data_IF_109828418078
#
_entry.id   IF_109828418078
#
_cell.length_a   1.000
_cell.length_b   1.000
_cell.length_c   1.000
_cell.angle_alpha   90.00
_cell.angle_beta   90.00
_cell.angle_gamma   90.00
#
_symmetry.space_group_name_H-M   'P 1'
#
loop_
_entity.id
_entity.type
_entity.pdbx_description
1 polymer ?
#
# COMPACT_ATOMS: atom_id res chain seq x y z
N UNK A 1 -34.30 -11.81 -6.15
CA UNK A 1 -34.50 -13.44 -5.57
C UNK A 1 -33.68 -13.25 -4.12
N UNK A 2 -34.15 -14.22 -3.33
CA UNK A 2 -33.73 -13.50 -1.63
C UNK A 2 -32.22 -13.66 -1.57
N UNK A 3 -31.70 -12.97 -0.52
CA UNK A 3 -30.58 -13.16 0.13
C UNK A 3 -30.24 -14.34 1.18
N UNK A 4 -29.50 -14.74 1.11
CA UNK A 4 -28.72 -16.04 2.17
C UNK A 4 -29.25 -15.29 3.38
N UNK A 5 -29.66 -16.17 4.28
CA UNK A 5 -29.78 -15.71 5.35
C UNK A 5 -28.39 -16.36 6.46
N UNK A 6 -27.22 -15.46 6.67
CA UNK A 6 -26.08 -15.77 7.79
C UNK A 6 -26.97 -16.28 9.00
N UNK A 7 -27.49 -17.06 9.54
CA UNK A 7 -27.72 -17.47 11.03
C UNK A 7 -26.45 -17.12 11.65
N UNK A 8 -26.52 -16.11 12.62
CA UNK A 8 -25.38 -15.89 13.74
C UNK A 8 -25.99 -16.60 15.00
N UNK A 9 -24.60 -17.36 15.27
CA UNK A 9 -24.90 -17.92 16.66
C UNK A 9 -25.24 -17.21 17.77
N UNK A 10 -25.92 -17.97 18.08
CA UNK A 10 -26.43 -17.28 19.68
C UNK A 10 -25.44 -17.26 20.54
N UNK A 11 -25.14 -15.64 21.15
CA UNK A 11 -24.29 -15.20 22.16
C UNK A 11 -23.71 -14.00 22.00
N UNK A 12 -23.28 -13.57 20.94
CA UNK A 12 -22.44 -12.29 20.55
C UNK A 12 -23.63 -11.25 20.66
N UNK A 13 -23.62 -10.26 21.35
CA UNK A 13 -24.29 -9.44 22.28
C UNK A 13 -25.23 -8.39 21.00
N UNK A 14 -26.10 -7.85 20.90
CA UNK A 14 -26.73 -7.16 19.63
C UNK A 14 -26.06 -6.17 19.72
N UNK A 15 -25.58 -5.23 20.70
CA UNK A 15 -24.81 -3.90 20.45
C UNK A 15 -23.26 -4.42 19.77
N UNK A 16 -22.95 -5.72 19.58
CA UNK A 16 -21.45 -6.01 18.80
C UNK A 16 -22.23 -6.01 17.17
N UNK A 17 -23.30 -6.90 16.91
CA UNK A 17 -23.60 -6.96 15.56
C UNK A 17 -23.58 -5.56 15.18
N UNK A 18 -24.77 -4.27 15.83
CA UNK A 18 -24.87 -3.58 14.96
C UNK A 18 -23.34 -2.41 14.72
N UNK A 19 -22.30 -2.42 16.09
CA UNK A 19 -21.18 -1.89 15.52
C UNK A 19 -20.37 -1.89 14.13
N UNK A 20 -20.53 -3.56 14.44
CA UNK A 20 -19.95 -3.97 12.85
C UNK A 20 -20.86 -3.95 11.94
N UNK A 21 -22.01 -3.74 11.67
CA UNK A 21 -23.20 -3.45 10.86
C UNK A 21 -22.68 -1.64 10.26
N UNK A 22 -22.91 -0.88 11.08
CA UNK A 22 -22.69 0.26 10.90
C UNK A 22 -21.13 0.94 10.51
N UNK A 23 -20.14 -0.09 11.32
CA UNK A 23 -18.63 0.14 10.45
C UNK A 23 -18.68 -0.13 8.67
N UNK A 24 -19.06 -1.18 8.30
CA UNK A 24 -19.64 -1.99 7.04
C UNK A 24 -20.38 -0.89 6.36
N UNK A 25 -20.74 0.28 6.85
CA UNK A 25 -22.17 1.36 6.20
C UNK A 25 -21.25 2.35 6.23
N UNK A 26 -19.60 2.37 6.58
CA UNK A 26 -19.20 3.66 6.60
C UNK A 26 -18.34 4.04 5.04
N UNK A 27 -18.75 4.78 4.35
CA UNK A 27 -17.94 5.07 2.84
C UNK A 27 -16.69 4.83 2.93
N UNK A 28 -15.84 5.21 4.02
CA UNK A 28 -14.39 4.98 4.28
C UNK A 28 -14.37 3.23 3.91
N UNK A 29 -14.80 2.41 5.03
CA UNK A 29 -14.00 1.11 4.89
C UNK A 29 -14.86 0.66 3.57
N UNK A 30 -15.82 0.46 2.49
CA UNK A 30 -16.09 0.79 1.31
C UNK A 30 -14.98 1.06 0.36
N UNK A 31 -14.45 1.98 0.40
CA UNK A 31 -13.26 2.63 -0.08
C UNK A 31 -11.93 1.55 -0.05
N UNK A 32 -12.09 1.41 1.22
CA UNK A 32 -10.82 0.26 1.42
C UNK A 32 -10.86 -0.80 1.13
N UNK A 33 -11.97 -1.19 1.17
CA UNK A 33 -12.86 -2.70 0.35
C UNK A 33 -12.13 -2.61 -0.94
N UNK A 34 -12.62 -1.78 -1.18
CA UNK A 34 -12.26 -1.71 -3.11
C UNK A 34 -10.71 -1.58 -3.52
N UNK A 35 -10.19 -0.73 -2.82
CA UNK A 35 -8.69 -0.43 -3.03
C UNK A 35 -7.77 -2.23 -2.06
N UNK A 36 -9.02 -3.28 -1.64
CA UNK A 36 -8.02 -4.31 -1.01
C UNK A 36 -8.27 -5.40 -2.44
N UNK A 37 -9.23 -5.10 -3.11
CA UNK A 37 -9.94 -6.09 -4.07
C UNK A 37 -9.72 -6.05 -5.42
N UNK A 38 -9.12 -4.39 -5.73
CA UNK A 38 -8.40 -4.14 -6.99
C UNK A 38 -7.57 -4.81 -7.40
N UNK A 39 -6.37 -5.54 -7.04
CA UNK A 39 -5.41 -6.54 -7.59
C UNK A 39 -6.31 -7.82 -7.79
N UNK A 40 -7.61 -8.42 -7.31
CA UNK A 40 -8.11 -9.68 -7.84
C UNK A 40 -9.03 -9.08 -9.14
N UNK A 41 -10.21 -7.70 -8.97
CA UNK A 41 -10.57 -7.34 -10.35
C UNK A 41 -10.32 -7.31 -11.25
N UNK A 42 -8.68 -6.86 -11.57
CA UNK A 42 -7.79 -6.28 -12.33
C UNK A 42 -6.34 -6.79 -12.39
N UNK A 43 -6.39 -8.86 -12.53
CA UNK A 43 -5.19 -9.53 -12.26
C UNK A 43 -4.02 -8.94 -12.95
N UNK A 44 -4.07 -8.07 -13.84
CA UNK A 44 -2.77 -7.52 -14.65
C UNK A 44 -2.07 -6.69 -13.22
N UNK A 45 -2.41 -5.94 -12.23
CA UNK A 45 -2.00 -5.27 -11.15
C UNK A 45 -1.50 -6.65 -9.90
N UNK A 46 -1.65 -8.18 -10.30
CA UNK A 46 -0.81 -8.73 -8.98
C UNK A 46 0.56 -8.66 -9.93
N UNK A 47 0.65 -8.48 -10.93
CA UNK A 47 2.51 -8.33 -11.33
C UNK A 47 3.18 -7.88 -10.56
N UNK A 48 2.47 -6.37 -10.30
CA UNK A 48 3.55 -5.25 -9.51
C UNK A 48 3.25 -5.40 -8.05
N UNK A 49 1.70 -6.09 -7.56
CA UNK A 49 1.14 -5.92 -6.24
C UNK A 49 2.07 -7.10 -5.58
N UNK A 50 1.89 -8.08 -6.38
CA UNK A 50 2.25 -9.38 -5.36
C UNK A 50 3.48 -9.67 -4.76
N UNK A 51 4.20 -9.22 -5.78
CA UNK A 51 5.79 -9.09 -5.43
C UNK A 51 6.22 -8.76 -3.90
N UNK A 52 5.42 -7.14 -3.54
CA UNK A 52 5.72 -5.88 -3.12
C UNK A 52 5.26 -6.66 -1.93
N UNK A 53 4.20 -7.14 -1.74
CA UNK A 53 3.31 -8.08 -0.61
C UNK A 53 4.17 -9.39 -0.25
N UNK A 54 4.60 -10.22 -0.75
CA UNK A 54 5.26 -10.68 -0.37
C UNK A 54 6.83 -10.77 -0.47
N UNK A 55 6.85 -9.33 -0.87
CA UNK A 55 8.56 -8.55 -0.54
C UNK A 55 8.24 -8.33 1.53
N UNK A 56 7.41 -7.98 1.64
CA UNK A 56 7.02 -7.05 3.18
C UNK A 56 6.96 -8.36 3.59
N UNK A 57 5.96 -9.16 3.57
CA UNK A 57 5.51 -10.53 4.15
C UNK A 57 7.16 -11.40 5.06
N UNK A 58 7.80 -11.55 3.74
CA UNK A 58 9.16 -11.83 3.73
C UNK A 58 9.89 -10.85 4.92
N UNK A 59 10.24 -9.86 4.29
CA UNK A 59 11.07 -8.80 5.24
C UNK A 59 10.61 -9.05 6.91
N UNK A 60 9.47 -8.71 6.65
CA UNK A 60 8.95 -8.98 8.31
C UNK A 60 8.93 -10.05 8.90
N UNK A 61 9.27 -11.27 8.29
CA UNK A 61 9.38 -12.64 9.35
C UNK A 61 10.97 -12.39 9.50
N UNK A 62 11.50 -11.98 8.13
CA UNK A 62 13.40 -11.67 8.72
C UNK A 62 13.81 -10.99 9.76
N UNK A 63 13.29 -10.06 10.01
CA UNK A 63 13.74 -8.94 10.88
C UNK A 63 12.60 -9.08 12.54
N UNK A 64 11.36 -10.65 12.22
CA UNK A 64 11.24 -11.12 13.50
C UNK A 64 12.30 -11.73 14.06
N UNK A 65 12.83 -12.61 13.38
CA UNK A 65 13.47 -13.91 13.73
C UNK A 65 14.78 -12.97 14.27
N UNK A 66 15.41 -12.12 13.35
CA UNK A 66 16.37 -11.30 13.63
C UNK A 66 16.31 -10.13 13.87
N UNK A 67 15.59 -9.91 15.37
CA UNK A 67 15.38 -7.96 15.70
C UNK A 67 16.92 -7.28 16.29
N UNK A 68 18.04 -8.25 16.75
CA UNK A 68 18.86 -7.39 16.28
C UNK A 68 19.40 -6.63 15.37
N UNK A 69 19.22 -6.95 13.94
CA UNK A 69 19.74 -6.30 12.51
C UNK A 69 18.92 -5.15 12.14
N UNK A 70 19.69 -4.11 12.29
CA UNK A 70 19.14 -3.07 11.80
C UNK A 70 19.05 -2.60 10.20
N UNK A 71 18.25 -2.11 9.83
CA UNK A 71 18.40 -1.36 8.02
C UNK A 71 19.79 -0.84 8.49
N UNK A 72 20.92 -1.08 7.25
CA UNK A 72 21.70 -0.53 6.45
C UNK A 72 21.56 0.91 5.45
N UNK A 73 22.06 1.91 5.39
CA UNK A 73 22.20 2.50 4.54
C UNK A 73 22.40 2.19 3.23
N UNK A 74 22.87 1.06 2.46
CA UNK A 74 22.41 0.30 1.52
C UNK A 74 20.91 -0.01 1.29
N UNK A 75 20.46 -0.62 2.16
CA UNK A 75 19.04 -1.23 2.49
C UNK A 75 17.91 0.17 2.41
N UNK A 76 18.33 1.26 2.89
CA UNK A 76 17.46 2.51 2.40
C UNK A 76 17.68 2.81 1.05
N UNK A 77 19.05 3.26 0.61
CA UNK A 77 18.91 3.76 -0.40
C UNK A 77 18.38 2.39 -1.51
N UNK A 78 18.68 1.31 -1.60
CA UNK A 78 17.83 0.23 -2.63
C UNK A 78 16.51 0.48 -2.69
N UNK A 79 15.85 -0.14 -1.03
CA UNK A 79 14.22 0.93 -0.56
C UNK A 79 13.82 1.81 -1.96
N UNK A 80 14.78 2.86 -1.59
CA UNK A 80 14.48 4.58 -2.31
C UNK A 80 14.01 4.10 -3.96
N UNK A 81 15.34 3.23 -4.32
CA UNK A 81 15.80 3.07 -5.77
C UNK A 81 14.66 2.22 -6.32
N UNK A 82 13.90 1.46 -5.48
CA UNK A 82 12.57 0.15 -6.12
C UNK A 82 11.77 1.34 -6.06
N UNK A 83 11.23 2.48 -5.01
CA UNK A 83 10.02 2.54 -5.04
C UNK A 83 10.26 4.06 -6.71
N UNK A 84 11.59 4.41 -7.04
CA UNK A 84 11.87 4.85 -7.98
C UNK A 84 11.35 3.97 -9.26
N UNK A 85 11.76 2.56 -9.53
CA UNK A 85 11.57 1.89 -10.65
C UNK A 85 9.85 1.45 -10.76
N UNK A 86 9.37 1.32 -9.07
CA UNK A 86 7.64 1.83 -9.71
C UNK A 86 7.21 2.84 -9.96
N UNK A 87 7.46 4.06 -9.62
CA UNK A 87 6.97 5.40 -10.21
C UNK A 87 7.15 5.51 -11.50
N UNK A 88 8.77 4.75 -12.26
CA UNK A 88 8.79 5.15 -13.64
C UNK A 88 7.73 3.90 -14.20
N UNK A 89 7.40 2.57 -13.56
CA UNK A 89 6.62 1.89 -14.24
C UNK A 89 4.50 2.43 -14.18
N UNK A 90 4.56 3.02 -13.13
CA UNK A 90 3.29 3.51 -13.45
C UNK A 90 2.98 4.97 -14.39
N UNK A 91 4.54 5.67 -14.48
CA UNK A 91 4.37 6.88 -16.01
C UNK A 91 4.49 5.87 -17.26
N UNK A 92 5.11 4.88 -16.91
CA UNK A 92 4.96 3.58 -18.80
C UNK A 92 3.47 3.66 -18.97
N UNK A 93 2.61 2.98 -17.80
CA UNK A 93 1.58 2.16 -17.72
C UNK A 93 0.64 3.49 -18.21
N UNK A 94 0.75 4.71 -17.84
CA UNK A 94 -0.04 5.92 -18.32
C UNK A 94 0.22 5.85 -19.70
N UNK A 95 1.21 6.13 -20.31
CA UNK A 95 2.07 6.94 -21.12
C UNK A 95 1.35 5.55 -22.22
N UNK A 96 1.90 4.56 -22.00
CA UNK A 96 1.42 3.26 -23.09
C UNK A 96 -0.22 3.34 -23.25
N UNK A 97 -1.21 3.46 -22.20
CA UNK A 97 -2.52 3.38 -21.86
C UNK A 97 -3.12 4.34 -22.83
N UNK A 98 -3.08 5.58 -22.41
CA UNK A 98 -3.25 6.94 -23.01
C UNK A 98 -2.72 7.76 -24.09
N UNK A 99 -1.38 7.41 -24.21
CA UNK A 99 -0.69 8.57 -24.85
C UNK A 99 -0.31 9.60 -24.43
N UNK A 100 0.30 10.90 -25.38
CA UNK A 100 0.93 11.72 -24.82
C UNK A 100 0.46 13.03 -25.28
N UNK A 101 -0.90 12.89 -25.78
CA UNK A 101 -1.38 13.93 -26.14
C UNK A 101 -1.76 14.78 -24.65
N UNK A 102 -2.09 16.55 -25.08
CA UNK A 102 -2.04 17.50 -23.88
C UNK A 102 -3.45 16.79 -23.43
N UNK A 103 -4.37 16.91 -24.40
CA UNK A 103 -5.62 16.55 -24.00
C UNK A 103 -5.98 15.32 -22.78
N UNK A 104 -5.01 14.38 -23.39
CA UNK A 104 -5.24 12.74 -22.21
C UNK A 104 -4.40 13.13 -21.38
N UNK A 105 -3.02 14.04 -21.08
CA UNK A 105 -2.95 13.81 -20.06
C UNK A 105 -3.78 14.99 -19.34
N UNK A 106 -4.38 15.57 -19.49
CA UNK A 106 -5.26 16.88 -18.85
C UNK A 106 -6.49 16.10 -18.26
N UNK A 107 -7.32 14.95 -19.02
CA UNK A 107 -8.01 14.34 -18.81
C UNK A 107 -7.49 13.73 -17.42
N UNK A 108 -6.09 12.55 -16.80
CA UNK A 108 -5.81 12.03 -16.25
C UNK A 108 -4.80 12.66 -15.28
N UNK A 109 -4.97 13.85 -15.35
CA UNK A 109 -4.17 14.79 -14.68
C UNK A 109 -4.05 14.62 -12.97
N UNK A 110 -5.35 13.64 -12.21
CA UNK A 110 -4.99 13.42 -10.98
C UNK A 110 -4.10 12.14 -10.93
N UNK A 111 -3.83 11.40 -11.69
CA UNK A 111 -3.36 9.99 -11.73
C UNK A 111 -1.86 10.50 -12.30
N UNK A 112 -1.10 11.07 -13.47
CA UNK A 112 -0.56 11.76 -13.43
C UNK A 112 0.64 12.47 -11.90
N UNK A 113 -0.60 12.90 -11.33
CA UNK A 113 0.05 13.77 -10.33
C UNK A 113 0.37 12.60 -8.96
N UNK A 114 -0.55 11.71 -8.77
CA UNK A 114 0.02 10.54 -7.86
C UNK A 114 1.09 9.75 -8.42
N UNK A 115 1.90 9.62 -9.66
CA UNK A 115 2.63 8.50 -9.90
C UNK A 115 3.81 10.06 -9.84
N UNK A 116 3.71 11.35 -10.01
CA UNK A 116 4.87 12.12 -10.00
C UNK A 116 4.97 12.34 -8.68
N UNK A 117 3.91 12.57 -7.67
CA UNK A 117 4.40 12.57 -6.10
C UNK A 117 5.14 11.30 -5.78
N UNK A 118 4.75 9.98 -6.17
CA UNK A 118 5.69 9.09 -5.44
C UNK A 118 7.02 9.04 -6.45
N UNK A 119 7.09 9.46 -7.54
CA UNK A 119 8.86 9.94 -7.79
C UNK A 119 9.33 11.03 -7.54
N UNK A 120 8.80 11.99 -6.82
CA UNK A 120 9.56 12.91 -6.02
C UNK A 120 9.76 12.77 -4.94
N UNK A 121 8.62 11.87 -4.20
CA UNK A 121 9.56 11.13 -2.89
C UNK A 121 10.42 9.97 -3.26
N UNK A 122 10.04 9.15 -3.70
CA UNK A 122 11.07 8.36 -3.97
C UNK A 122 12.81 8.91 -4.25
N UNK A 123 12.81 10.06 -5.21
CA UNK A 123 14.00 10.59 -5.80
C UNK A 123 14.70 11.45 -4.45
N UNK A 124 13.58 12.16 -3.55
CA UNK A 124 13.78 12.73 -2.17
C UNK A 124 14.63 11.67 -1.63
N UNK A 125 13.70 10.66 -0.73
CA UNK A 125 14.55 9.29 -0.16
C UNK A 125 15.92 8.97 -1.18
N UNK A 126 15.96 8.87 -2.31
CA UNK A 126 17.08 8.21 -3.05
C UNK A 126 18.54 9.18 -2.02
N UNK A 127 17.88 10.77 -2.56
CA UNK A 127 18.87 11.60 -2.42
C UNK A 127 19.57 11.48 -0.73
N UNK A 128 18.25 11.81 0.33
CA UNK A 128 18.79 11.69 1.65
C UNK A 128 19.46 10.78 1.99
N UNK A 129 18.74 9.39 1.61
CA UNK A 129 19.79 8.19 2.14
C UNK A 129 21.12 8.35 1.43
N UNK A 130 21.57 8.70 0.48
CA UNK A 130 22.56 8.29 -0.47
C UNK A 130 23.74 9.35 0.81
N UNK A 131 22.92 10.33 0.77
CA UNK A 131 23.80 11.50 1.39
C UNK A 131 23.85 11.58 2.67
N UNK A 132 23.66 10.37 3.70
CA UNK A 132 23.19 10.27 5.06
C UNK A 132 22.72 11.30 5.61
N UNK A 133 21.47 12.42 4.76
CA UNK A 133 20.98 13.79 5.35
C UNK A 133 20.35 13.57 6.79
N UNK A 134 19.70 12.73 6.82
CA UNK A 134 18.28 12.24 8.14
C UNK A 134 19.12 11.57 9.53
N UNK A 135 18.78 11.72 10.36
CA UNK A 135 19.11 11.02 11.11
C UNK A 135 18.93 9.55 10.86
N UNK A 136 19.51 7.90 11.61
CA UNK A 136 19.27 7.03 11.25
C UNK A 136 18.01 6.23 11.65
N UNK A 137 17.31 6.77 12.88
CA UNK A 137 16.02 6.51 13.01
C UNK A 137 14.96 6.96 12.22
N UNK A 138 15.50 8.21 11.55
CA UNK A 138 13.99 8.56 10.65
C UNK A 138 14.47 7.96 9.43
N UNK A 139 15.39 8.41 9.00
CA UNK A 139 15.90 7.81 7.40
C UNK A 139 15.72 6.48 7.01
N UNK A 140 15.58 5.67 8.37
CA UNK A 140 15.25 3.92 8.30
C UNK A 140 14.02 3.57 8.36
N UNK A 141 13.57 4.67 9.51
CA UNK A 141 11.77 4.36 9.92
C UNK A 141 10.91 4.73 8.36
N UNK A 142 11.38 5.29 7.84
CA UNK A 142 10.55 5.68 6.35
C UNK A 142 10.55 5.21 5.05
N UNK A 143 12.31 4.68 5.07
CA UNK A 143 12.51 3.86 4.16
C UNK A 143 12.56 2.58 4.09
N UNK A 144 12.09 1.99 5.69
CA UNK A 144 11.65 0.73 5.54
C UNK A 144 11.05 -0.21 4.83
N UNK A 145 11.10 -1.14 4.68
CA UNK A 145 10.22 -2.20 3.33
C UNK A 145 8.65 -2.18 3.83
N UNK A 146 8.46 -2.10 4.93
CA UNK A 146 6.93 -2.19 4.95
C UNK A 146 6.45 -0.89 4.42
N UNK A 147 6.82 0.92 5.06
CA UNK A 147 6.60 1.59 4.16
C UNK A 147 6.41 2.24 3.09
N UNK A 148 7.79 1.70 2.01
CA UNK A 148 8.06 1.60 0.85
C UNK A 148 7.06 1.02 0.37
N UNK A 149 6.92 -0.46 0.76
CA UNK A 149 5.86 -1.37 -0.20
C UNK A 149 4.67 -1.13 0.03
N UNK A 150 3.92 -0.65 1.10
CA UNK A 150 2.42 -0.21 1.25
C UNK A 150 2.42 1.55 0.58
N UNK A 151 3.53 2.02 0.33
CA UNK A 151 2.98 3.03 -0.48
C UNK A 151 3.17 2.75 -2.27
N UNK A 152 3.89 1.90 -2.13
CA UNK A 152 3.85 1.82 -4.03
C UNK A 152 2.68 1.01 -4.18
N UNK A 153 2.19 -0.16 -3.39
CA UNK A 153 0.76 -0.74 -3.47
C UNK A 153 0.03 0.11 -3.69
N UNK A 154 -0.37 0.85 -3.23
CA UNK A 154 -1.37 2.07 -2.63
C UNK A 154 -1.93 2.94 -4.34
N UNK A 155 -0.08 3.06 -4.58
CA UNK A 155 0.35 3.96 -6.27
C UNK A 155 -0.52 3.00 -6.76
N UNK A 156 -0.09 2.28 -7.26
CA UNK A 156 -0.37 1.14 -8.23
C UNK A 156 -1.88 0.94 -8.54
N UNK A 157 -2.61 0.54 -7.00
CA UNK A 157 -3.98 0.31 -6.97
C UNK A 157 -4.53 1.97 -7.41
N UNK A 158 -4.40 3.07 -7.38
CA UNK A 158 -5.01 4.39 -7.36
C UNK A 158 -4.52 4.67 -8.87
N UNK A 159 -3.76 4.38 -9.45
CA UNK A 159 -2.88 4.47 -10.71
C UNK A 159 -4.14 3.39 -11.50
N UNK A 160 -3.59 2.16 -11.61
CA UNK A 160 -3.54 1.01 -12.60
C UNK A 160 -5.37 1.06 -12.73
N UNK A 161 -6.52 1.09 -10.90
CA UNK A 161 -7.68 1.42 -11.63
C UNK A 161 -8.36 2.03 -11.91
N UNK A 162 -7.54 2.88 -12.15
CA UNK A 162 -8.49 4.52 -12.73
C UNK A 162 -7.73 3.94 -14.72
N UNK A 163 -7.03 3.49 -15.16
CA UNK A 163 -6.89 3.32 -15.97
C UNK A 163 -8.32 2.87 -16.89
N UNK A 164 -8.37 2.87 -18.17
CA UNK A 164 -9.63 2.19 -19.14
C UNK A 164 -10.07 0.58 -18.67
N UNK A 165 -9.39 0.17 -18.28
CA UNK A 165 -10.18 -1.54 -18.03
C UNK A 165 -10.20 -1.50 -16.48
N UNK A 166 -10.10 -0.82 -15.61
CA UNK A 166 -9.84 -0.91 -14.40
C UNK A 166 -11.05 -1.05 -13.43
N UNK A 167 -11.32 -0.88 -12.26
CA UNK A 167 -12.53 -1.27 -11.57
C UNK A 167 -13.30 0.36 -11.60
N UNK A 168 -11.98 1.57 -11.87
CA UNK A 168 -12.50 2.89 -11.33
C UNK A 168 -13.16 3.10 -10.13
N UNK A 169 -11.62 3.59 -9.72
CA UNK A 169 -11.94 3.96 -7.88
C UNK A 169 -12.23 5.27 -8.21
N UNK A 170 -12.89 6.47 -7.22
CA UNK A 170 -13.49 7.54 -7.84
C UNK A 170 -12.51 7.99 -6.70
N UNK A 171 -11.42 9.10 -7.20
CA UNK A 171 -10.54 9.90 -6.47
C UNK A 171 -10.71 11.05 -5.71
N UNK A 172 -11.40 10.90 -4.64
CA UNK A 172 -12.33 12.26 -3.74
C UNK A 172 -11.78 11.74 -2.10
N UNK A 173 -12.05 12.87 -1.40
CA UNK A 173 -10.94 12.77 0.12
C UNK A 173 -11.72 11.33 0.88
N UNK A 174 -12.78 10.94 0.31
CA UNK A 174 -13.16 9.23 0.99
C UNK A 174 -12.11 8.31 0.56
N UNK A 175 -11.27 8.32 -0.67
CA UNK A 175 -10.34 7.46 -0.99
C UNK A 175 -9.48 7.96 -0.33
N UNK A 176 -9.03 9.25 -0.06
CA UNK A 176 -7.86 9.34 0.51
C UNK A 176 -7.76 8.98 2.17
N UNK A 177 -9.17 9.25 2.45
CA UNK A 177 -9.19 9.28 3.70
C UNK A 177 -8.88 7.48 4.25
N UNK A 178 -9.54 6.82 3.37
CA UNK A 178 -9.80 5.06 3.12
C UNK A 178 -8.56 4.80 2.76
N UNK A 179 -7.53 5.38 1.92
CA UNK A 179 -6.11 5.25 1.35
C UNK A 179 -5.30 5.36 3.26
N UNK A 180 -5.39 5.90 3.65
CA UNK A 180 -4.78 6.72 5.05
C UNK A 180 -5.08 5.48 6.13
N UNK A 181 -6.02 5.27 6.08
CA UNK A 181 -6.41 4.00 7.17
C UNK A 181 -6.03 2.97 6.79
N UNK A 182 -6.39 2.01 5.27
CA UNK A 182 -5.87 1.15 5.59
C UNK A 182 -4.25 0.87 5.05
N UNK A 183 -3.39 2.17 5.06
CA UNK A 183 -1.97 2.33 4.98
C UNK A 183 -1.43 1.70 6.69
N UNK A 184 -2.43 2.46 7.76
CA UNK A 184 -2.34 2.20 8.91
C UNK A 184 -2.41 1.02 9.59
N UNK A 185 -3.88 0.47 9.10
CA UNK A 185 -4.66 -1.10 9.54
C UNK A 185 -3.21 -2.08 8.60
N UNK A 186 -2.55 -1.41 7.77
CA UNK A 186 -1.74 -2.39 7.32
C UNK A 186 -0.25 -2.57 8.08
N UNK A 187 0.02 -1.44 8.43
CA UNK A 187 1.16 -1.08 9.53
C UNK A 187 0.93 -1.62 10.25
N UNK A 188 0.23 -1.72 11.17
CA UNK A 188 -0.51 -2.70 12.55
C UNK A 188 -0.09 -3.97 12.80
N UNK A 189 -0.97 -4.29 11.54
CA UNK A 189 -0.95 -6.02 10.99
C UNK A 189 0.12 -6.47 11.57
N UNK A 190 0.93 -5.70 10.07
CA UNK A 190 2.75 -6.22 9.62
C UNK A 190 3.58 -6.12 10.93
N UNK A 191 3.26 -5.31 11.98
CA UNK A 191 3.56 -4.40 13.14
C UNK A 191 3.46 -5.86 14.18
N UNK A 192 2.26 -6.42 13.88
CA UNK A 192 1.51 -7.44 14.91
C UNK A 192 2.24 -9.02 14.44
N UNK A 193 2.53 -8.98 13.02
CA UNK A 193 2.90 -10.21 12.89
C UNK A 193 4.17 -10.84 13.42
N UNK A 194 5.22 -9.36 12.81
CA UNK A 194 6.71 -8.97 13.41
C UNK A 194 6.60 -9.98 14.98
N UNK A 195 6.14 -8.94 15.98
CA UNK A 195 6.04 -9.00 16.81
C UNK A 195 5.95 -10.63 17.21
N UNK A 196 4.60 -11.27 16.88
CA UNK A 196 4.57 -12.52 16.99
C UNK A 196 5.50 -13.72 16.86
N UNK A 197 6.31 -13.26 15.57
CA UNK A 197 7.75 -14.04 15.13
C UNK A 197 8.51 -13.78 16.31
N UNK A 198 9.07 -12.37 16.30
CA UNK A 198 9.98 -12.23 17.83
C UNK A 198 9.89 -12.81 18.56
N UNK A 199 8.81 -12.94 19.68
CA UNK A 199 8.32 -13.29 20.88
C UNK A 199 8.69 -15.10 20.77
N UNK A 200 8.51 -15.59 19.25
CA UNK A 200 8.53 -16.92 19.57
C UNK A 200 10.57 -17.59 19.28
N UNK A 201 11.09 -16.27 18.54
CA UNK A 201 12.32 -16.86 18.19
C UNK A 201 12.67 -17.05 19.28
N UNK A 202 14.34 -18.26 19.19
CA UNK A 202 14.77 -18.46 20.58
C UNK A 202 15.95 -17.31 20.75
N UNK A 203 15.97 -16.73 22.32
CA UNK A 203 17.09 -15.85 22.28
C UNK A 203 18.43 -16.26 22.13
N UNK A 204 18.85 -15.63 21.55
CA UNK A 204 20.71 -16.18 21.43
C UNK A 204 21.38 -15.37 22.05
#
# INVERSE_FOLDING_TARGET
>A
MMPAIFVTPAGIGSSFSWVLRSLAELPVFGRMLMLLRAPIEQPDMLWVALPMLLATLVMELYFGVYADEELGWNSAVGNAIFLVLVSLNLFRELLWTTGISADYVMAQLPLYLIAGALMLLSLSMLVLNFRHALPRHVAFSISSWLPVNLLAYLAVVLVSSNLPDGPGIPLDGVTAAAAVALLFLLMVFFGAVHQAVQSNSPAE
#
